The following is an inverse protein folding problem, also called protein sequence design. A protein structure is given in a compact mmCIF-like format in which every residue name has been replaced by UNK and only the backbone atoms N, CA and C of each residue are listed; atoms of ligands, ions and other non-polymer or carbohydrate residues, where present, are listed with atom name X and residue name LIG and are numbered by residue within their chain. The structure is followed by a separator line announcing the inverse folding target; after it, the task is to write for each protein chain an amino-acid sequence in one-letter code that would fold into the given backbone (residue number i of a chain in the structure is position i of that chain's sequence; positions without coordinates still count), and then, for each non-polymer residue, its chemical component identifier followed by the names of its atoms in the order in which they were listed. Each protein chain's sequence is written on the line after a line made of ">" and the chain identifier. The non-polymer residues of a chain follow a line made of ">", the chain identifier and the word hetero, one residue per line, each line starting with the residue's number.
data_IF_078497351836
#
_entry.id   IF_078497351836
#
_cell.length_a   1.000
_cell.length_b   1.000
_cell.length_c   1.000
_cell.angle_alpha   90.00
_cell.angle_beta   90.00
_cell.angle_gamma   90.00
#
_symmetry.space_group_name_H-M   'P 1'
#
loop_
_entity.id
_entity.type
_entity.pdbx_description
1 polymer ?
#
# COMPACT_ATOMS: atom_id res chain seq x y z
N UNK A 1 -25.64 17.69 6.78
CA UNK A 1 -26.75 16.72 7.86
C UNK A 1 -26.34 16.61 9.24
N UNK A 2 -25.44 16.21 9.77
CA UNK A 2 -24.95 16.15 10.54
C UNK A 2 -25.12 17.34 11.42
N UNK A 3 -24.47 18.55 11.53
CA UNK A 3 -24.42 19.44 12.19
C UNK A 3 -26.04 20.14 12.08
N UNK A 4 -27.02 19.77 11.22
CA UNK A 4 -28.48 20.13 11.19
C UNK A 4 -28.92 18.74 12.35
N UNK A 5 -28.96 17.37 12.09
CA UNK A 5 -29.67 16.87 13.06
C UNK A 5 -29.16 16.42 14.70
N UNK A 6 -27.75 16.63 14.70
CA UNK A 6 -26.83 16.95 16.26
C UNK A 6 -27.15 18.43 16.90
N UNK A 7 -27.67 19.76 16.32
CA UNK A 7 -27.60 20.97 16.32
C UNK A 7 -26.52 21.35 16.94
N UNK A 8 -25.33 20.97 16.41
CA UNK A 8 -24.16 21.63 16.50
C UNK A 8 -23.56 22.48 15.46
N UNK A 9 -22.65 23.21 15.60
CA UNK A 9 -22.24 24.19 14.45
C UNK A 9 -20.76 23.45 13.62
N UNK A 10 -20.97 24.34 12.25
CA UNK A 10 -20.27 23.29 11.19
C UNK A 10 -18.62 23.31 11.63
N UNK A 11 -18.22 23.86 12.59
CA UNK A 11 -16.73 23.45 13.04
C UNK A 11 -16.72 22.41 14.15
N UNK A 12 -17.88 22.27 14.81
CA UNK A 12 -17.57 20.78 15.79
C UNK A 12 -17.64 19.74 14.59
N UNK A 13 -19.01 19.91 14.26
CA UNK A 13 -19.20 18.78 12.88
C UNK A 13 -18.07 18.25 11.63
N UNK A 14 -17.27 19.15 11.57
CA UNK A 14 -15.98 19.04 10.94
C UNK A 14 -15.11 18.40 12.04
N UNK A 15 -14.76 19.22 12.73
CA UNK A 15 -13.63 18.55 14.14
C UNK A 15 -13.48 17.31 14.09
N UNK A 16 -15.25 16.42 14.49
CA UNK A 16 -15.73 15.21 14.89
C UNK A 16 -15.69 14.11 13.30
N UNK A 17 -16.02 14.63 12.35
CA UNK A 17 -15.62 14.29 11.07
C UNK A 17 -14.48 13.92 10.98
N UNK A 18 -13.31 14.88 10.89
CA UNK A 18 -11.84 14.39 11.13
C UNK A 18 -11.45 13.64 12.11
N UNK A 19 -11.57 13.65 13.05
CA UNK A 19 -11.15 12.89 13.92
C UNK A 19 -11.76 10.94 14.17
N UNK A 20 -12.93 11.14 13.58
CA UNK A 20 -13.60 10.03 13.32
C UNK A 20 -12.60 9.31 12.24
N UNK A 21 -12.77 9.97 10.90
CA UNK A 21 -12.10 9.76 9.42
C UNK A 21 -10.12 9.49 10.14
N UNK A 22 -9.62 9.73 10.61
CA UNK A 22 -8.74 9.68 11.34
C UNK A 22 -8.20 8.53 12.54
N UNK A 23 -9.53 8.00 12.71
CA UNK A 23 -9.82 6.94 14.00
C UNK A 23 -9.02 7.40 15.32
N UNK A 24 -8.70 8.47 15.56
CA UNK A 24 -8.12 8.97 16.65
C UNK A 24 -9.31 9.08 17.49
N UNK A 25 -10.19 9.38 17.37
CA UNK A 25 -11.89 9.59 18.38
C UNK A 25 -11.98 9.66 19.68
N UNK A 26 -11.72 10.96 19.63
CA UNK A 26 -11.44 11.54 21.31
C UNK A 26 -12.78 11.68 21.94
N UNK A 27 -14.08 11.50 21.78
CA UNK A 27 -15.41 10.95 22.01
C UNK A 27 -16.26 12.08 22.93
N UNK A 28 -15.32 12.97 22.64
CA UNK A 28 -15.77 14.54 23.23
C UNK A 28 -17.32 14.83 22.31
N UNK A 29 -17.20 14.90 21.05
CA UNK A 29 -18.23 14.82 20.05
C UNK A 29 -18.76 13.30 19.73
N UNK A 30 -20.08 12.81 19.35
CA UNK A 30 -20.17 11.55 18.99
C UNK A 30 -22.11 12.16 18.12
N UNK A 31 -22.42 10.95 17.55
CA UNK A 31 -23.70 11.24 17.34
C UNK A 31 -24.85 10.42 17.69
N UNK A 32 -26.00 11.62 18.84
CA UNK A 32 -26.82 11.21 18.99
C UNK A 32 -27.86 10.26 18.68
N UNK A 33 -28.39 11.20 17.44
CA UNK A 33 -29.56 10.85 16.45
C UNK A 33 -29.52 10.11 15.73
N UNK A 34 -30.27 9.23 15.43
CA UNK A 34 -30.40 7.98 14.25
C UNK A 34 -29.82 8.59 13.26
N UNK A 35 -30.17 9.74 12.48
CA UNK A 35 -29.84 10.36 11.64
C UNK A 35 -28.14 10.60 11.35
N UNK A 36 -27.77 11.17 12.45
CA UNK A 36 -26.21 11.59 12.46
C UNK A 36 -25.60 10.43 13.05
N UNK A 37 -25.92 9.07 13.34
CA UNK A 37 -25.46 7.57 12.70
C UNK A 37 -25.59 7.15 12.18
N UNK A 38 -25.99 7.47 11.14
CA UNK A 38 -25.96 7.05 9.90
C UNK A 38 -25.53 7.68 8.64
N UNK A 39 -25.31 8.85 9.35
CA UNK A 39 -24.10 9.96 8.69
C UNK A 39 -23.15 9.46 9.45
N UNK A 40 -22.49 8.92 10.55
CA UNK A 40 -21.19 8.39 11.36
C UNK A 40 -20.70 7.30 10.23
N UNK A 41 -21.57 5.98 10.15
CA UNK A 41 -21.34 4.88 8.89
C UNK A 41 -20.56 5.18 8.19
N UNK A 42 -21.53 6.05 7.10
CA UNK A 42 -20.97 6.85 6.34
C UNK A 42 -19.19 7.18 6.02
N UNK A 43 -19.01 8.37 7.21
CA UNK A 43 -17.69 8.73 6.99
C UNK A 43 -16.45 7.41 8.01
N UNK A 44 -17.19 6.85 8.49
CA UNK A 44 -16.05 5.27 9.13
C UNK A 44 -15.93 4.70 7.39
N UNK A 45 -16.94 4.18 6.89
CA UNK A 45 -16.51 3.58 5.83
C UNK A 45 -15.60 4.10 4.49
N UNK A 46 -15.72 5.87 4.93
CA UNK A 46 -14.99 6.28 3.51
C UNK A 46 -13.77 6.61 4.54
N UNK A 47 -13.46 6.46 5.53
CA UNK A 47 -12.12 6.49 6.42
C UNK A 47 -11.44 5.70 5.83
N UNK A 48 -11.80 4.63 6.52
CA UNK A 48 -10.97 3.34 6.40
C UNK A 48 -10.76 2.79 5.20
N UNK A 49 -11.61 3.47 3.56
CA UNK A 49 -11.55 3.33 2.49
C UNK A 49 -10.32 4.26 1.89
N UNK A 50 -10.17 5.37 2.23
CA UNK A 50 -8.78 6.21 1.93
C UNK A 50 -7.96 5.83 2.64
N UNK A 51 -8.18 5.44 3.82
CA UNK A 51 -6.62 5.07 5.16
C UNK A 51 -6.21 3.89 3.88
N UNK A 52 -6.60 2.67 3.61
CA UNK A 52 -6.64 1.53 2.34
C UNK A 52 -6.10 2.07 1.12
N UNK A 53 -7.09 2.80 0.80
CA UNK A 53 -6.07 3.51 -0.44
C UNK A 53 -4.60 4.18 -0.82
N UNK A 54 -4.84 5.13 0.00
CA UNK A 54 -3.42 5.50 0.91
C UNK A 54 -2.07 4.91 0.86
N UNK A 55 -2.40 3.70 2.08
CA UNK A 55 -1.23 2.63 1.87
C UNK A 55 -1.25 1.64 0.87
N UNK A 56 -2.20 1.20 0.08
CA UNK A 56 -2.08 0.80 -1.17
C UNK A 56 -1.25 1.49 -2.40
N UNK A 57 -1.08 2.83 -2.56
CA UNK A 57 -0.56 3.79 -3.44
C UNK A 57 0.83 3.42 -3.13
N UNK A 58 0.75 3.87 -1.70
CA UNK A 58 2.23 3.83 -0.74
C UNK A 58 2.88 2.32 -1.24
N UNK A 59 2.26 1.27 -0.94
CA UNK A 59 3.03 -0.47 -1.69
C UNK A 59 3.25 -0.23 -2.66
N UNK A 60 2.31 -0.04 -3.72
CA UNK A 60 2.88 -0.10 -4.99
C UNK A 60 3.98 0.82 -5.42
N UNK A 61 4.30 2.11 -5.35
CA UNK A 61 5.09 2.96 -4.89
C UNK A 61 6.79 2.26 -5.00
N UNK A 62 6.74 1.30 -4.14
CA UNK A 62 7.64 0.33 -3.22
C UNK A 62 8.17 -0.97 -4.23
N UNK A 63 6.51 -1.98 -4.24
CA UNK A 63 6.75 -2.90 -5.19
C UNK A 63 7.50 -2.60 -6.43
N UNK A 64 6.90 -1.23 -7.17
CA UNK A 64 7.06 -1.16 -8.59
C UNK A 64 8.91 -0.97 -8.71
N UNK A 65 9.48 -0.23 -7.75
CA UNK A 65 11.11 -0.32 -7.80
C UNK A 65 11.69 -1.63 -7.29
N UNK A 66 11.03 -2.50 -6.44
CA UNK A 66 11.62 -3.62 -5.78
C UNK A 66 11.73 -5.10 -7.06
N UNK A 67 10.82 -4.74 -8.11
CA UNK A 67 10.39 -5.32 -9.14
C UNK A 67 11.76 -5.18 -10.25
N UNK A 68 11.66 -4.20 -10.53
CA UNK A 68 12.64 -3.33 -11.42
C UNK A 68 14.03 -3.97 -10.96
N UNK A 69 14.29 -3.86 -9.80
CA UNK A 69 15.21 -4.58 -9.71
C UNK A 69 15.83 -5.53 -9.50
N UNK A 70 14.79 -6.64 -8.85
CA UNK A 70 14.77 -8.08 -9.12
C UNK A 70 14.72 -8.44 -10.40
N UNK A 71 14.22 -7.76 -11.53
CA UNK A 71 14.29 -8.09 -13.06
C UNK A 71 15.83 -8.12 -13.71
N UNK A 72 16.46 -6.93 -13.00
CA UNK A 72 17.81 -6.58 -13.16
C UNK A 72 18.43 -7.73 -12.84
N UNK A 73 18.58 -8.49 -11.70
CA UNK A 73 19.60 -8.77 -10.94
C UNK A 73 19.42 -10.51 -11.58
N UNK A 74 17.95 -10.82 -12.07
CA UNK A 74 18.07 -11.91 -12.79
C UNK A 74 17.93 -12.21 -13.75
N UNK A 75 18.09 -11.06 -14.44
CA UNK A 75 19.07 -10.76 -16.01
C UNK A 75 20.25 -11.50 -15.97
N UNK A 76 21.46 -10.58 -14.60
CA UNK A 76 22.93 -11.02 -14.36
C UNK A 76 22.56 -12.16 -14.24
N UNK A 77 22.08 -12.92 -13.35
CA UNK A 77 22.02 -14.21 -12.98
C UNK A 77 21.97 -15.11 -14.15
N UNK A 78 20.99 -15.10 -15.05
CA UNK A 78 20.95 -15.99 -16.13
C UNK A 78 22.21 -15.41 -17.10
N UNK A 79 22.60 -14.43 -17.59
CA UNK A 79 24.20 -14.05 -18.06
C UNK A 79 25.00 -14.89 -17.55
N UNK A 80 25.38 -14.89 -16.52
CA UNK A 80 26.42 -15.13 -15.67
C UNK A 80 26.39 -16.95 -15.34
N UNK A 81 25.17 -17.26 -15.77
CA UNK A 81 25.27 -19.21 -15.70
C UNK A 81 25.44 -19.08 -17.34
N UNK A 82 24.91 -18.73 -18.16
CA UNK A 82 25.60 -18.73 -19.57
C UNK A 82 26.67 -18.47 -19.69
N UNK A 83 27.74 -17.73 -18.89
CA UNK A 83 29.06 -17.63 -19.17
C UNK A 83 29.63 -18.85 -18.62
N UNK A 84 29.04 -19.00 -17.40
CA UNK A 84 29.83 -20.47 -16.64
C UNK A 84 29.75 -21.55 -17.38
N UNK A 85 28.61 -21.95 -18.10
CA UNK A 85 28.11 -22.79 -19.37
C UNK A 85 29.44 -22.98 -19.98
N UNK A 86 29.69 -21.52 -21.02
CA UNK A 86 30.36 -21.87 -21.75
C UNK A 86 31.76 -21.79 -21.70
N UNK A 87 32.20 -21.70 -20.79
CA UNK A 87 33.45 -22.09 -19.92
C UNK A 87 33.62 -23.74 -19.34
N UNK A 88 32.81 -24.03 -19.07
CA UNK A 88 32.53 -25.80 -18.79
C UNK A 88 33.18 -26.41 -19.67
N UNK A 89 32.00 -25.57 -21.32
CA UNK A 89 32.53 -26.20 -22.53
C UNK A 89 34.22 -26.41 -22.95
N UNK A 90 34.10 -25.15 -23.07
CA UNK A 90 35.67 -25.38 -23.35
C UNK A 90 36.63 -25.68 -22.31
N UNK A 91 36.19 -26.35 -21.17
CA UNK A 91 37.19 -26.98 -20.35
C UNK A 91 37.04 -28.47 -20.78
N UNK A 92 36.23 -28.97 -21.44
CA UNK A 92 35.85 -30.26 -21.72
C UNK A 92 36.62 -30.62 -22.84
N UNK A 93 36.49 -29.10 -23.64
CA UNK A 93 37.21 -28.97 -24.60
C UNK A 93 38.78 -29.77 -24.95
N UNK A 94 39.26 -28.92 -23.99
CA UNK A 94 41.20 -28.76 -23.92
C UNK A 94 40.96 -30.34 -23.41
N UNK A 95 40.19 -30.75 -22.08
CA UNK A 95 40.70 -32.02 -21.86
C UNK A 95 40.44 -33.05 -22.68
N UNK A 96 39.55 -33.02 -23.50
CA UNK A 96 39.65 -34.10 -24.17
C UNK A 96 40.85 -33.86 -25.86
N UNK A 97 41.22 -33.08 -25.82
CA UNK A 97 42.13 -32.27 -26.65
C UNK A 97 43.66 -32.75 -26.34
N UNK A 98 43.76 -33.03 -24.68
CA UNK A 98 44.83 -32.97 -24.19
C UNK A 98 44.95 -34.71 -24.12
N UNK A 99 43.85 -35.64 -24.13
CA UNK A 99 43.88 -37.28 -24.02
C UNK A 99 43.95 -37.73 -25.42
#
# INVERSE_FOLDING_TARGET
>A
MYSISEKVDFATALWWSITTATTVGYGDVSPTTSIGKLAAVMVMIIGIGFIGMLTSSISNFFISNDEVNLKEELAKLHNENAQLNDKLDRLEQIIKKRR
#
